data_IF_325979346936
#
_entry.id   IF_325979346936
#
_cell.length_a   1.000
_cell.length_b   1.000
_cell.length_c   1.000
_cell.angle_alpha   90.00
_cell.angle_beta   90.00
_cell.angle_gamma   90.00
#
_symmetry.space_group_name_H-M   'P 1'
#
loop_
_entity.id
_entity.type
_entity.pdbx_description
1 polymer ?
#
# COMPACT_ATOMS: atom_id res chain seq x y z
N UNK A 1 1.20 23.19 11.51
CA UNK A 1 1.55 22.02 10.17
C UNK A 1 2.57 21.00 10.45
N UNK A 2 1.92 19.53 10.31
CA UNK A 2 2.76 18.88 10.88
C UNK A 2 3.52 18.23 9.18
N UNK A 3 4.69 17.66 9.14
CA UNK A 3 5.31 16.57 7.95
C UNK A 3 3.94 15.94 7.50
N UNK A 4 2.59 15.28 7.60
CA UNK A 4 1.73 14.91 7.41
C UNK A 4 0.90 15.90 6.07
N UNK A 5 0.99 16.53 6.50
CA UNK A 5 -0.17 17.63 5.88
C UNK A 5 0.76 18.71 4.59
N UNK A 6 1.97 18.32 4.42
CA UNK A 6 3.15 18.92 3.34
C UNK A 6 3.27 17.42 2.58
N UNK A 7 2.64 16.43 3.06
CA UNK A 7 2.91 14.63 2.13
C UNK A 7 1.82 14.70 1.34
N UNK A 8 0.82 14.76 2.19
CA UNK A 8 -0.90 14.15 2.11
C UNK A 8 -1.33 14.03 0.60
N UNK A 9 -1.10 15.71 0.04
CA UNK A 9 -1.22 15.88 -1.64
C UNK A 9 -0.34 15.00 -2.26
N UNK A 10 0.95 14.43 -1.99
CA UNK A 10 1.88 13.76 -3.03
C UNK A 10 1.26 12.33 -2.88
N UNK A 11 1.00 11.85 -1.25
CA UNK A 11 0.97 10.25 -1.67
C UNK A 11 -0.89 10.25 -2.08
N UNK A 12 -1.39 10.96 -2.24
CA UNK A 12 -2.87 11.38 -2.70
C UNK A 12 -2.65 11.32 -4.67
N UNK A 13 -1.44 11.96 -5.19
CA UNK A 13 -1.49 11.83 -6.43
C UNK A 13 -0.60 10.88 -6.61
N UNK A 14 -0.05 9.73 -5.93
CA UNK A 14 0.85 8.90 -6.28
C UNK A 14 -0.31 7.53 -6.23
N UNK A 15 -1.33 7.61 -5.09
CA UNK A 15 -2.55 6.96 -5.31
C UNK A 15 -3.04 7.17 -6.47
N UNK A 16 -3.75 8.08 -6.63
CA UNK A 16 -4.29 8.23 -8.34
C UNK A 16 -3.61 7.57 -9.37
N UNK A 17 -2.24 7.57 -9.33
CA UNK A 17 -2.03 6.93 -10.50
C UNK A 17 -1.71 5.21 -10.60
N UNK A 18 -2.36 4.62 -9.15
CA UNK A 18 -3.21 3.42 -8.85
C UNK A 18 -4.15 3.08 -9.74
N UNK A 19 -4.97 3.41 -9.93
CA UNK A 19 -6.58 3.43 -10.92
C UNK A 19 -6.17 3.12 -11.75
N UNK A 20 -5.55 3.30 -13.05
CA UNK A 20 -5.56 2.51 -13.90
C UNK A 20 -5.13 0.79 -14.04
N UNK A 21 -4.22 0.61 -12.68
CA UNK A 21 -3.41 -0.87 -12.60
C UNK A 21 -4.68 -1.69 -11.83
N UNK A 22 -5.09 -0.89 -11.02
CA UNK A 22 -6.14 -1.78 -9.92
C UNK A 22 -7.66 -2.11 -10.36
N UNK A 23 -8.12 -1.13 -11.69
CA UNK A 23 -8.94 -1.54 -12.60
C UNK A 23 -9.09 -2.85 -13.09
N UNK A 24 -8.12 -3.06 -13.61
CA UNK A 24 -7.53 -4.42 -14.57
C UNK A 24 -7.65 -5.68 -13.63
N UNK A 25 -7.13 -5.44 -12.13
CA UNK A 25 -7.38 -6.84 -11.26
C UNK A 25 -8.45 -7.14 -11.38
N UNK A 26 -8.93 -8.79 -11.30
CA UNK A 26 -9.68 -9.64 -10.56
C UNK A 26 -9.24 -10.71 -10.20
N UNK A 27 -10.14 -11.93 -9.74
CA UNK A 27 -9.98 -12.58 -8.74
C UNK A 27 -8.61 -13.61 -9.70
N UNK A 28 -8.75 -13.67 -10.95
CA UNK A 28 -8.02 -14.80 -12.28
C UNK A 28 -6.60 -13.95 -11.58
N UNK A 29 -5.91 -13.00 -11.12
CA UNK A 29 -5.22 -12.24 -11.22
C UNK A 29 -4.04 -12.47 -9.24
N UNK A 30 -5.02 -12.94 -8.41
CA UNK A 30 -4.93 -13.07 -6.65
C UNK A 30 -3.47 -13.79 -7.08
N UNK A 31 -3.14 -15.07 -7.87
CA UNK A 31 -1.94 -15.41 -7.35
C UNK A 31 -0.80 -16.05 -8.73
N UNK A 32 -1.49 -15.25 -10.06
CA UNK A 32 -1.14 -15.01 -10.95
C UNK A 32 0.42 -14.53 -10.64
N UNK A 33 1.68 -15.61 -10.82
CA UNK A 33 3.20 -15.30 -10.74
C UNK A 33 3.30 -15.65 -11.99
N UNK A 34 3.39 -14.13 -12.91
CA UNK A 34 3.71 -13.84 -14.69
C UNK A 34 5.50 -14.18 -14.80
N UNK A 35 5.77 -13.79 -13.75
CA UNK A 35 7.80 -14.47 -13.70
C UNK A 35 8.02 -14.70 -12.77
N UNK A 36 8.51 -16.04 -12.72
CA UNK A 36 9.18 -16.88 -11.79
C UNK A 36 9.68 -16.21 -10.48
N UNK A 37 9.28 -15.97 -9.19
CA UNK A 37 10.03 -15.26 -7.86
C UNK A 37 9.08 -13.59 -7.65
N UNK A 38 8.58 -13.30 -8.89
CA UNK A 38 7.61 -12.21 -8.55
C UNK A 38 6.22 -12.26 -7.75
N UNK A 39 6.02 -11.29 -7.09
CA UNK A 39 5.21 -11.04 -6.54
C UNK A 39 3.97 -11.26 -6.95
N UNK A 40 2.77 -11.99 -6.34
CA UNK A 40 1.31 -11.66 -6.87
C UNK A 40 0.29 -10.56 -6.89
N UNK A 41 -0.36 -10.40 -7.86
CA UNK A 41 -1.26 -8.49 -7.19
C UNK A 41 -1.93 -8.91 -5.94
N UNK A 42 -2.31 -10.39 -5.92
CA UNK A 42 -3.41 -10.44 -4.60
C UNK A 42 -2.39 -9.96 -3.30
N UNK A 43 -0.89 -10.40 -3.64
CA UNK A 43 -0.01 -9.98 -2.44
C UNK A 43 0.35 -8.86 -2.61
N UNK A 44 0.54 -8.23 -3.20
CA UNK A 44 0.42 -6.86 -3.42
C UNK A 44 -0.11 -5.63 -3.38
N UNK A 45 -1.21 -5.69 -3.20
CA UNK A 45 -2.53 -4.88 -3.28
C UNK A 45 -3.03 -5.48 -1.71
N UNK A 46 -2.76 -6.68 -0.75
CA UNK A 46 -3.32 -6.79 0.20
C UNK A 46 -2.34 -6.37 1.27
N UNK A 47 -0.94 -6.33 1.03
CA UNK A 47 0.23 -5.52 1.56
C UNK A 47 0.23 -4.69 1.61
N UNK A 48 -0.22 -3.22 0.69
CA UNK A 48 -0.46 -2.27 0.73
C UNK A 48 -1.65 -1.75 1.58
N UNK A 49 -2.59 -2.61 1.52
CA UNK A 49 -3.84 -2.18 2.38
C UNK A 49 -3.48 -2.59 3.61
N UNK A 50 -2.68 -3.56 4.23
CA UNK A 50 -1.79 -3.68 5.42
C UNK A 50 -1.34 -2.61 6.16
N UNK A 51 -0.38 -2.19 5.03
CA UNK A 51 0.86 -1.54 5.42
C UNK A 51 0.09 0.19 5.73
N UNK A 52 -0.66 0.55 5.00
CA UNK A 52 -1.44 1.74 4.72
C UNK A 52 -2.21 2.06 5.96
N UNK A 53 -2.91 0.31 7.05
CA UNK A 53 -3.49 0.16 8.10
C UNK A 53 -2.39 0.63 9.09
N UNK A 54 -1.01 -0.01 8.89
CA UNK A 54 -0.33 0.16 9.98
C UNK A 54 0.20 1.65 10.09
N UNK A 55 -0.23 2.57 9.07
CA UNK A 55 0.06 3.89 8.89
C UNK A 55 -0.86 4.64 9.82
N UNK A 56 -1.99 3.84 9.80
CA UNK A 56 -3.03 4.81 10.22
C UNK A 56 -2.84 4.69 12.06
N UNK A 57 -2.42 3.16 11.99
CA UNK A 57 -2.38 2.95 13.81
C UNK A 57 -1.08 3.99 14.20
N UNK A 58 -0.14 3.82 13.46
CA UNK A 58 0.81 4.93 13.79
C UNK A 58 0.71 5.78 14.19
N UNK A 59 -0.23 6.66 13.50
CA UNK A 59 -0.53 7.72 13.41
C UNK A 59 -1.97 7.88 14.53
N UNK A 60 -2.30 7.02 15.16
CA UNK A 60 -3.06 7.20 16.68
C UNK A 60 -5.02 6.92 16.01
N UNK A 61 -4.73 6.03 14.81
CA UNK A 61 -6.54 6.06 14.05
C UNK A 61 -6.41 4.67 14.27
N UNK A 62 -8.02 4.77 13.99
CA UNK A 62 -8.46 3.35 14.07
C UNK A 62 -7.87 2.32 12.45
N UNK A 63 -7.33 1.59 12.84
CA UNK A 63 -7.09 0.09 11.96
C UNK A 63 -8.56 0.05 11.02
N UNK A 64 -8.70 -0.32 10.10
CA UNK A 64 -9.79 -0.96 9.05
C UNK A 64 -9.70 -2.35 8.58
N UNK A 65 -8.73 -2.41 8.24
CA UNK A 65 -7.91 -4.40 7.67
C UNK A 65 -8.54 -5.27 8.83
N UNK A 66 -8.83 -6.26 8.52
CA UNK A 66 -9.23 -7.43 9.49
C UNK A 66 -8.15 -8.04 9.89
N UNK A 67 -7.65 -8.34 11.20
CA UNK A 67 -6.36 -8.62 11.91
C UNK A 67 -5.47 -9.74 11.40
N UNK A 68 -6.49 -10.74 10.98
CA UNK A 68 -6.57 -11.92 10.00
C UNK A 68 -5.58 -11.89 9.02
N UNK A 69 -5.85 -10.68 8.19
CA UNK A 69 -5.20 -9.92 6.88
C UNK A 69 -3.59 -10.23 7.32
N UNK A 70 -3.31 -9.95 8.18
CA UNK A 70 -1.70 -10.00 8.73
C UNK A 70 -0.56 -11.20 8.69
N UNK A 71 -1.37 -12.21 8.84
CA UNK A 71 -0.68 -13.52 8.53
C UNK A 71 -0.18 -13.51 7.02
N UNK A 72 -1.07 -12.76 5.75
CA UNK A 72 -0.94 -13.06 4.38
C UNK A 72 0.44 -11.69 4.05
N UNK A 73 0.11 -10.68 4.62
CA UNK A 73 0.58 -9.81 4.15
C UNK A 73 1.38 -8.79 4.78
N UNK A 74 1.53 -9.29 6.09
CA UNK A 74 2.90 -8.78 6.66
C UNK A 74 4.25 -8.59 6.12
N UNK A 75 5.26 -7.39 6.45
CA UNK A 75 6.56 -7.45 5.59
C UNK A 75 7.10 -8.87 6.30
N UNK A 76 7.63 -9.66 5.53
CA UNK A 76 8.50 -10.78 5.66
C UNK A 76 7.50 -11.97 5.59
N UNK A 77 6.11 -11.78 4.79
CA UNK A 77 5.65 -12.96 4.72
C UNK A 77 5.89 -12.72 3.08
N UNK A 78 5.29 -14.13 2.61
CA UNK A 78 5.97 -14.36 1.04
C UNK A 78 4.07 -14.46 0.28
N UNK A 79 4.31 -14.31 -1.02
CA UNK A 79 3.03 -14.38 -2.52
C UNK A 79 3.07 -15.89 -2.06
N UNK A 80 1.75 -16.72 -2.69
CA UNK A 80 1.07 -17.65 -2.25
C UNK A 80 0.47 -17.84 -3.78
N UNK A 81 0.97 -19.03 -4.39
CA UNK A 81 0.55 -19.52 -5.79
C UNK A 81 -1.08 -19.99 -5.68
N UNK A 82 -1.38 -20.12 -4.49
CA UNK A 82 -3.19 -20.29 -4.45
C UNK A 82 -3.93 -19.27 -3.79
N UNK A 83 -5.02 -19.24 -5.35
CA UNK A 83 -5.55 -17.76 -4.48
C UNK A 83 -6.44 -18.05 -3.86
N UNK A 84 -6.90 -18.93 -3.08
CA UNK A 84 -7.94 -19.05 -2.28
C UNK A 84 -6.95 -18.98 -0.76
N UNK A 85 -6.03 -18.24 -0.67
CA UNK A 85 -4.93 -17.85 0.47
C UNK A 85 -5.33 -16.80 0.28
N UNK A 86 -6.20 -15.55 -0.69
CA UNK A 86 -6.31 -14.44 -0.46
C UNK A 86 -7.98 -13.92 -0.57
N UNK A 87 -8.55 -13.20 0.17
CA UNK A 87 -9.82 -12.46 -0.26
C UNK A 87 -9.98 -12.12 -1.59
N UNK A 88 -11.25 -11.89 -1.96
CA UNK A 88 -11.82 -11.28 -3.39
C UNK A 88 -10.60 -10.12 -3.82
N UNK A 89 -10.62 -10.23 -5.13
CA UNK A 89 -9.58 -8.36 -5.83
C UNK A 89 -10.21 -7.66 -5.18
N UNK A 90 -11.63 -7.55 -5.69
CA UNK A 90 -12.40 -6.43 -5.29
C UNK A 90 -12.31 -5.72 -3.65
N UNK A 91 -12.36 -6.84 -3.05
CA UNK A 91 -12.21 -6.53 -1.53
C UNK A 91 -10.49 -5.76 -0.97
N UNK A 92 -9.88 -6.80 -1.39
CA UNK A 92 -8.31 -6.21 -1.54
C UNK A 92 -8.77 -4.72 -1.99
N UNK A 93 -8.54 -4.18 -3.63
CA UNK A 93 -8.74 -2.81 -4.11
C UNK A 93 -9.05 -1.71 -2.95
N UNK A 94 -10.94 -2.37 -2.60
CA UNK A 94 -11.59 -1.28 -1.58
C UNK A 94 -11.05 -1.02 -0.36
N UNK A 95 -10.93 -2.07 0.31
CA UNK A 95 -9.82 -2.16 1.30
C UNK A 95 -8.87 -1.35 1.13
N UNK A 96 -7.56 -1.29 0.11
CA UNK A 96 -6.44 -0.46 0.13
C UNK A 96 -6.76 0.98 -0.42
N UNK A 97 -7.30 1.41 -1.31
CA UNK A 97 -8.12 2.47 -1.53
C UNK A 97 -8.49 3.35 0.05
N UNK A 98 -9.29 2.89 0.51
CA UNK A 98 -10.29 3.64 1.47
C UNK A 98 -9.60 3.50 3.05
N UNK A 99 -7.91 3.02 3.40
CA UNK A 99 -7.12 2.89 4.17
C UNK A 99 -6.13 4.05 3.46
N UNK A 100 -6.07 4.29 2.42
CA UNK A 100 -5.07 5.30 1.67
C UNK A 100 -5.60 6.61 1.75
N UNK A 101 -7.15 6.54 1.42
CA UNK A 101 -8.18 7.88 1.33
C UNK A 101 -8.00 8.20 2.57
N UNK A 102 -8.49 7.58 3.50
CA UNK A 102 -8.43 7.90 5.05
C UNK A 102 -7.35 8.74 5.08
N UNK A 103 -6.28 7.69 5.44
CA UNK A 103 -5.02 8.05 6.20
C UNK A 103 -4.40 9.29 5.72
N UNK A 104 -4.63 10.01 4.18
CA UNK A 104 -4.45 11.06 3.84
C UNK A 104 -5.35 12.18 4.60
N UNK A 105 -6.11 12.18 4.74
CA UNK A 105 -7.56 12.69 5.00
C UNK A 105 -7.17 13.02 6.51
N UNK A 106 -7.04 12.35 7.63
CA UNK A 106 -6.99 12.03 8.36
C UNK A 106 -5.60 12.04 9.99
N UNK A 107 -4.41 11.51 8.97
CA UNK A 107 -3.01 11.39 9.57
C UNK A 107 -2.71 12.96 9.77
N UNK A 108 -2.65 13.98 8.86
CA UNK A 108 -2.34 15.79 9.25
C UNK A 108 -2.80 16.25 10.32
N UNK A 109 -3.72 15.54 10.43
CA UNK A 109 -4.30 15.64 12.41
C UNK A 109 -3.71 14.96 13.56
N UNK A 110 -2.67 14.47 13.22
CA UNK A 110 -2.19 13.39 14.11
C UNK A 110 -1.12 14.27 15.30
N UNK A 111 -1.59 14.39 16.44
CA UNK A 111 -0.93 15.18 17.43
C UNK A 111 0.26 15.11 17.35
N UNK A 112 1.36 16.17 17.86
CA UNK A 112 2.80 16.09 17.90
C UNK A 112 3.09 15.15 18.73
N UNK A 113 3.04 14.93 19.70
CA UNK A 113 3.15 13.89 20.64
C UNK A 113 3.19 12.40 20.15
N UNK A 114 2.27 12.21 19.75
CA UNK A 114 1.85 10.90 18.51
C UNK A 114 3.11 10.75 17.73
N UNK A 115 3.25 11.86 16.41
CA UNK A 115 4.30 11.69 15.78
C UNK A 115 5.90 11.41 16.45
N UNK A 116 6.14 12.22 17.39
CA UNK A 116 7.23 12.37 17.78
C UNK A 116 7.85 10.89 18.62
N UNK A 117 7.16 9.57 19.03
CA UNK A 117 7.14 8.45 19.08
C UNK A 117 7.99 7.93 18.61
N UNK A 118 9.50 7.30 19.09
CA UNK A 118 10.05 6.42 18.68
C UNK A 118 9.08 5.40 17.73
N UNK A 119 9.68 5.22 16.47
CA UNK A 119 9.45 4.41 14.83
C UNK A 119 9.21 3.05 15.59
N UNK A 120 7.65 2.41 15.92
CA UNK A 120 7.35 1.17 16.25
C UNK A 120 8.10 0.30 15.05
N UNK A 121 8.56 0.77 13.84
CA UNK A 121 8.91 -1.11 13.20
C UNK A 121 10.73 -0.76 13.43
N UNK A 122 10.98 -1.45 14.60
CA UNK A 122 12.15 -1.88 14.60
C UNK A 122 13.18 -1.74 13.84
N UNK A 123 13.37 -2.59 12.32
CA UNK A 123 14.39 -2.12 11.49
C UNK A 123 14.69 -1.23 10.62
N UNK A 124 13.87 -0.40 11.16
CA UNK A 124 13.53 0.95 10.16
C UNK A 124 13.92 2.56 11.31
N UNK A 125 13.99 1.89 12.55
CA UNK A 125 14.09 2.75 13.51
C UNK A 125 15.71 4.12 13.50
N UNK A 126 16.26 2.51 12.90
CA UNK A 126 18.01 3.90 12.80
C UNK A 126 18.06 4.14 11.63
N UNK A 127 17.16 4.40 10.46
CA UNK A 127 17.19 5.44 9.31
C UNK A 127 15.95 6.02 9.66
N UNK A 128 14.79 5.74 10.44
CA UNK A 128 13.86 6.96 10.22
C UNK A 128 13.64 6.64 11.61
N UNK A 129 13.49 7.05 12.44
CA UNK A 129 13.54 7.92 14.05
C UNK A 129 12.23 7.45 14.47
N UNK A 130 11.49 7.98 14.27
CA UNK A 130 9.68 8.83 14.57
C UNK A 130 9.24 8.07 13.61
N UNK A 131 7.84 7.81 14.63
CA UNK A 131 6.50 7.52 14.27
C UNK A 131 6.17 8.16 12.81
N UNK A 132 6.43 9.47 13.72
CA UNK A 132 6.41 11.14 12.66
C UNK A 132 6.34 10.62 11.26
N UNK A 133 7.67 10.36 10.94
CA UNK A 133 8.46 10.16 9.93
C UNK A 133 8.27 8.47 8.99
N UNK A 134 7.80 7.61 10.01
CA UNK A 134 7.75 6.78 9.51
C UNK A 134 6.07 6.35 8.80
N UNK A 135 5.60 7.05 9.36
CA UNK A 135 3.68 7.38 8.49
C UNK A 135 4.17 8.13 7.49
N UNK A 136 4.80 9.46 7.41
CA UNK A 136 5.40 9.71 6.05
C UNK A 136 5.80 9.10 4.97
N UNK A 137 6.81 8.24 5.16
CA UNK A 137 7.34 7.12 4.55
C UNK A 137 6.17 5.93 4.10
N UNK A 138 5.40 5.77 4.74
CA UNK A 138 4.36 4.72 4.37
C UNK A 138 3.25 5.77 3.66
N UNK A 139 3.15 6.63 3.58
CA UNK A 139 2.07 7.55 2.73
C UNK A 139 2.70 7.46 1.16
N UNK A 140 4.11 7.67 1.05
CA UNK A 140 4.54 8.04 0.26
C UNK A 140 5.71 7.22 -0.71
N UNK A 141 7.38 7.01 -0.12
CA UNK A 141 8.00 6.49 -0.34
C UNK A 141 7.83 4.76 -0.74
N UNK A 142 7.35 3.85 0.15
CA UNK A 142 6.63 2.83 0.15
C UNK A 142 5.57 2.87 -0.26
N UNK A 143 4.39 3.06 -0.71
CA UNK A 143 2.93 2.99 -1.61
C UNK A 143 3.81 3.11 -2.62
N UNK A 144 4.70 4.24 -3.22
CA UNK A 144 5.35 4.77 -4.92
C UNK A 144 6.20 3.42 -5.50
N UNK A 145 7.01 3.29 -3.75
CA UNK A 145 7.73 1.37 -4.47
C UNK A 145 7.23 0.47 -4.90
N UNK A 146 6.00 -0.04 -4.22
CA UNK A 146 5.54 -1.27 -4.30
C UNK A 146 3.79 -0.86 -5.57
N UNK A 147 3.73 0.40 -5.78
CA UNK A 147 3.10 0.77 -7.22
C UNK A 147 3.59 0.58 -8.23
N UNK A 148 4.75 0.85 -8.28
CA UNK A 148 5.84 0.26 -9.36
C UNK A 148 6.12 -1.03 -9.46
N UNK A 149 5.89 -1.92 -8.45
CA UNK A 149 6.23 -3.16 -8.16
C UNK A 149 4.96 -3.54 -9.17
N UNK A 150 4.05 -3.14 -8.81
CA UNK A 150 2.18 -3.57 -9.31
C UNK A 150 2.46 -3.06 -11.38
N UNK A 151 2.63 -1.78 -11.08
CA UNK A 151 3.35 -1.68 -12.59
C UNK A 151 3.79 -2.50 -13.26
N UNK A 152 5.33 -3.03 -12.95
CA UNK A 152 6.22 -3.84 -13.79
C UNK A 152 5.08 -5.38 -13.87
N UNK A 153 4.53 -5.86 -12.83
CA UNK A 153 3.26 -6.91 -12.98
C UNK A 153 2.47 -6.69 -13.74
N UNK A 154 2.00 -5.79 -14.41
CA UNK A 154 0.74 -5.46 -14.85
C UNK A 154 1.42 -5.68 -16.63
N UNK A 155 2.97 -4.89 -16.86
CA UNK A 155 3.46 -5.33 -17.95
C UNK A 155 3.87 -6.89 -18.14
N UNK A 156 4.15 -7.57 -17.34
CA UNK A 156 5.03 -9.22 -17.25
C UNK A 156 3.76 -9.94 -17.54
N UNK A 157 2.35 -9.79 -16.60
CA UNK A 157 1.68 -10.13 -16.94
C UNK A 157 0.24 -9.66 -18.02
N UNK A 158 1.03 -9.15 -18.86
CA UNK A 158 0.69 -8.72 -20.86
C UNK A 158 -0.66 -8.05 -20.31
N UNK A 159 -0.95 -7.33 -19.79
CA UNK A 159 -2.54 -6.19 -19.03
C UNK A 159 -2.17 -5.13 -19.72
N UNK A 160 -0.70 -4.52 -20.15
CA UNK A 160 -0.55 -3.31 -20.12
C UNK A 160 -0.47 -3.10 -21.63
N UNK A 161 -1.37 -2.11 -21.59
CA UNK A 161 -2.05 -2.27 -23.35
C UNK A 161 -0.63 -1.35 -23.82
N UNK A 162 -0.38 -1.92 -24.77
CA UNK A 162 0.76 -1.54 -25.67
C UNK A 162 -0.11 -0.39 -26.97
N UNK A 163 0.26 0.88 -26.53
CA UNK A 163 -0.06 2.09 -27.14
C UNK A 163 -0.56 3.47 -26.83
N UNK A 164 -1.27 3.15 -25.44
CA UNK A 164 -1.89 4.54 -24.50
C UNK A 164 -1.01 5.08 -24.08
N UNK A 165 0.05 5.49 -24.06
CA UNK A 165 0.46 6.85 -23.82
C UNK A 165 -0.15 7.91 -24.17
N UNK A 166 -0.86 8.86 -23.46
CA UNK A 166 -1.88 9.97 -23.39
C UNK A 166 -1.68 10.69 -24.52
N UNK A 167 -1.95 11.29 -25.29
CA UNK A 167 -2.45 12.23 -25.80
C UNK A 167 -3.07 13.02 -24.92
N UNK A 168 -2.67 14.65 -24.71
CA UNK A 168 -2.89 15.57 -23.52
C UNK A 168 -4.26 15.95 -23.31
#
# INVERSE_FOLDING_TARGET
>A
MNQLSVLAPQGRFILGQSRRWLADLNDSHLALEPLAGLKTAGWLVGHLAVTGDFGRRICGLSTICPKEWRTHFNPGTFPSPDPATYPPMAELRDAMLNVYRGLFAEAPSAPDEVLSRPNPYVPAQPFIPTAGEFAAYLMTGHLAHHLGQLSSWHAAAGLRRTGERGED
#
